data_IF_135846816049
#
_entry.id   IF_135846816049
#
_cell.length_a   1.000
_cell.length_b   1.000
_cell.length_c   1.000
_cell.angle_alpha   90.00
_cell.angle_beta   90.00
_cell.angle_gamma   90.00
#
_symmetry.space_group_name_H-M   'P 1'
#
loop_
_entity.id
_entity.type
_entity.pdbx_description
1 polymer ?
#
# COMPACT_ATOMS: atom_id res chain seq x y z
N UNK A 1 21.79 -14.13 15.61
CA UNK A 1 21.02 -13.55 14.42
C UNK A 1 22.06 -13.68 13.44
N UNK A 2 21.03 -13.95 12.49
CA UNK A 2 21.57 -14.29 11.51
C UNK A 2 22.04 -12.99 10.47
N UNK A 3 23.50 -12.74 10.42
CA UNK A 3 23.69 -11.27 9.27
C UNK A 3 23.10 -11.38 8.43
N UNK A 4 22.16 -10.82 8.73
CA UNK A 4 21.09 -9.95 7.59
C UNK A 4 22.09 -9.24 6.54
N UNK A 5 22.17 -9.82 5.39
CA UNK A 5 23.50 -8.83 4.21
C UNK A 5 22.09 -7.49 3.46
N UNK A 6 22.42 -6.68 3.34
CA UNK A 6 21.77 -5.19 2.92
C UNK A 6 21.06 -5.59 1.69
N UNK A 7 21.70 -6.36 0.71
CA UNK A 7 21.43 -6.87 -0.60
C UNK A 7 19.93 -7.67 -0.13
N UNK A 8 19.71 -8.21 0.58
CA UNK A 8 18.59 -9.14 0.88
C UNK A 8 17.31 -8.17 1.58
N UNK A 9 17.64 -7.17 2.08
CA UNK A 9 16.58 -6.49 2.58
C UNK A 9 15.99 -5.36 1.62
N UNK A 10 14.38 -5.23 1.59
CA UNK A 10 13.33 -4.59 0.82
C UNK A 10 12.00 -3.46 1.90
N UNK A 11 12.54 -2.80 1.90
CA UNK A 11 11.67 -1.73 2.36
C UNK A 11 10.59 -1.24 1.07
N UNK A 12 9.45 -1.30 1.42
CA UNK A 12 8.29 -1.19 0.31
C UNK A 12 7.27 -0.22 1.62
N UNK A 13 7.19 0.95 0.75
CA UNK A 13 6.13 1.93 1.01
C UNK A 13 4.73 1.46 0.62
N UNK A 14 3.93 1.65 1.32
CA UNK A 14 2.60 1.52 0.68
C UNK A 14 1.39 3.47 0.90
N UNK A 15 1.34 3.41 -0.38
CA UNK A 15 0.65 4.56 -0.14
C UNK A 15 -0.30 4.85 -1.26
N UNK A 16 -1.60 6.11 -1.48
CA UNK A 16 -2.41 6.07 -1.91
C UNK A 16 -3.84 6.83 -1.17
N UNK A 17 -4.88 6.87 -1.96
CA UNK A 17 -5.99 7.52 -1.19
C UNK A 17 -6.48 6.66 0.62
N UNK A 18 -7.37 7.93 0.92
CA UNK A 18 -7.37 7.10 1.91
C UNK A 18 -8.68 6.26 2.02
N UNK A 19 -8.92 5.43 2.63
CA UNK A 19 -9.69 4.23 2.29
C UNK A 19 -9.57 3.08 0.89
N UNK A 20 -8.60 3.14 0.29
CA UNK A 20 -8.37 2.59 -0.94
C UNK A 20 -7.87 1.03 -0.40
N UNK A 21 -7.83 0.77 1.31
CA UNK A 21 -7.00 -0.15 1.81
C UNK A 21 -5.66 -1.01 1.62
N UNK A 22 -4.71 0.20 2.26
CA UNK A 22 -3.55 -0.04 2.63
C UNK A 22 -3.23 -0.78 3.16
N UNK A 23 -3.77 -0.41 4.60
CA UNK A 23 -3.55 -1.20 6.27
C UNK A 23 -4.40 -2.46 5.83
N UNK A 24 -5.38 -3.00 5.31
CA UNK A 24 -5.72 -4.58 4.88
C UNK A 24 -4.94 -5.17 3.89
N UNK A 25 -4.13 -4.56 3.04
CA UNK A 25 -3.31 -5.22 1.99
C UNK A 25 -1.84 -5.26 3.32
N UNK A 26 -1.46 -4.80 4.01
CA UNK A 26 -0.68 -4.76 4.61
C UNK A 26 -0.46 -6.58 5.32
N UNK A 27 -1.58 -6.38 6.25
CA UNK A 27 -2.49 -7.39 7.08
C UNK A 27 -2.67 -8.72 6.40
N UNK A 28 -3.16 -9.08 5.09
CA UNK A 28 -3.19 -9.61 3.55
C UNK A 28 -1.79 -9.88 3.33
N UNK A 29 -0.85 -9.60 3.34
CA UNK A 29 0.76 -9.80 3.27
C UNK A 29 1.17 -10.44 3.91
N UNK A 30 1.47 -9.73 5.75
CA UNK A 30 1.31 -10.01 6.70
C UNK A 30 0.90 -11.63 7.15
N UNK A 31 -0.40 -12.02 6.98
CA UNK A 31 -0.74 -13.48 7.26
C UNK A 31 -0.23 -14.13 6.12
N UNK A 32 -0.13 -13.72 4.90
CA UNK A 32 0.45 -15.00 3.76
C UNK A 32 1.76 -15.02 4.09
N UNK A 33 2.49 -14.47 4.15
CA UNK A 33 3.68 -14.08 4.55
C UNK A 33 4.14 -15.65 5.69
N UNK A 34 2.89 -15.44 6.90
CA UNK A 34 2.87 -16.52 8.00
C UNK A 34 3.98 -15.33 9.08
N UNK A 35 4.21 -14.16 9.04
CA UNK A 35 4.31 -13.34 10.20
C UNK A 35 3.49 -12.76 11.38
N UNK A 36 1.89 -13.38 10.83
CA UNK A 36 0.91 -13.15 11.78
C UNK A 36 -0.20 -14.59 11.45
N UNK A 37 -0.69 -14.94 12.84
CA UNK A 37 -1.06 -16.23 12.50
C UNK A 37 -2.89 -16.10 12.12
N UNK A 38 -3.25 -14.73 12.25
CA UNK A 38 -4.49 -14.48 11.99
C UNK A 38 -4.71 -13.14 11.29
N UNK A 39 -5.20 -12.84 9.95
CA UNK A 39 -5.53 -11.80 9.53
C UNK A 39 -6.53 -10.56 10.81
N UNK A 40 -5.91 -9.71 10.69
CA UNK A 40 -6.68 -8.35 11.45
C UNK A 40 -7.82 -7.64 10.39
N UNK A 41 -8.29 -6.78 11.39
CA UNK A 41 -9.50 -5.78 11.30
C UNK A 41 -9.18 -4.78 11.36
N UNK A 42 -9.11 -3.65 10.15
CA UNK A 42 -9.45 -1.96 10.25
C UNK A 42 -10.76 -2.10 11.25
N UNK A 43 -11.87 -2.69 10.83
CA UNK A 43 -13.41 -2.36 11.60
C UNK A 43 -13.67 -2.75 12.71
N UNK A 44 -12.50 -3.81 13.03
CA UNK A 44 -12.56 -4.52 14.61
C UNK A 44 -11.27 -3.83 15.86
N UNK A 45 -10.60 -2.99 14.85
CA UNK A 45 -9.31 -2.00 15.37
C UNK A 45 -8.09 -3.41 16.09
N UNK A 46 -7.94 -4.52 15.43
CA UNK A 46 -7.28 -5.67 15.25
C UNK A 46 -6.17 -5.79 14.22
N UNK A 47 -5.92 -4.69 13.65
CA UNK A 47 -4.51 -4.64 12.94
C UNK A 47 -3.03 -4.68 13.17
N UNK A 48 -2.53 -5.34 12.80
CA UNK A 48 -0.88 -4.61 13.10
C UNK A 48 -0.10 -3.58 13.32
N UNK A 49 -0.76 -2.95 12.22
CA UNK A 49 -0.75 -1.12 11.81
C UNK A 49 -1.12 -0.25 12.58
N UNK A 50 -2.13 -0.37 12.79
CA UNK A 50 -3.33 0.61 13.22
C UNK A 50 -3.23 0.59 15.05
N UNK A 51 -1.92 0.91 15.72
CA UNK A 51 -2.13 0.76 17.60
C UNK A 51 -2.76 1.61 18.12
N UNK A 52 -2.91 3.08 18.02
CA UNK A 52 -3.27 4.12 18.86
C UNK A 52 -4.68 3.54 18.95
N UNK A 53 -5.66 4.06 19.94
CA UNK A 53 -6.49 4.47 20.12
C UNK A 53 -7.67 5.15 19.74
N UNK A 54 -7.16 6.23 19.37
CA UNK A 54 -7.60 7.18 17.89
C UNK A 54 -7.71 6.38 16.41
N UNK A 55 -6.83 5.77 16.22
CA UNK A 55 -6.77 4.85 14.87
C UNK A 55 -7.85 3.89 14.68
N UNK A 56 -7.68 3.29 15.60
CA UNK A 56 -9.04 2.37 16.19
C UNK A 56 -10.55 3.09 16.09
N UNK A 57 -10.65 4.03 17.10
CA UNK A 57 -12.00 4.87 17.18
C UNK A 57 -12.17 5.34 15.81
N UNK A 58 -11.59 6.02 14.95
CA UNK A 58 -11.53 6.86 13.79
C UNK A 58 -11.64 5.84 12.62
N UNK A 59 -10.85 4.56 12.67
CA UNK A 59 -11.10 3.56 11.47
C UNK A 59 -10.02 4.08 10.36
N UNK A 60 -9.20 4.86 10.88
CA UNK A 60 -7.86 5.79 9.74
C UNK A 60 -6.77 5.27 10.12
N UNK A 61 -5.49 5.28 9.51
CA UNK A 61 -4.46 5.10 10.30
C UNK A 61 -4.26 6.86 10.30
N UNK A 62 -3.26 7.15 11.20
CA UNK A 62 -2.65 8.44 11.87
C UNK A 62 -1.15 8.43 11.05
N UNK A 63 -0.46 7.72 11.84
CA UNK A 63 0.48 7.71 12.09
C UNK A 63 1.37 6.22 10.58
N UNK A 64 2.56 6.48 10.55
CA UNK A 64 3.01 5.34 9.73
C UNK A 64 3.06 4.53 10.93
N UNK A 65 3.00 2.82 9.80
CA UNK A 65 3.54 2.25 11.00
C UNK A 65 4.45 1.08 9.62
N UNK A 66 5.46 0.13 11.06
CA UNK A 66 6.11 -0.32 10.02
C UNK A 66 5.98 -2.27 10.56
N UNK A 67 5.71 -3.37 9.79
CA UNK A 67 5.82 -4.37 9.26
C UNK A 67 6.73 -5.19 8.86
N UNK A 68 6.91 -6.54 9.34
CA UNK A 68 7.99 -6.87 8.37
C UNK A 68 8.06 -8.98 8.40
N UNK A 69 8.15 -8.97 7.24
CA UNK A 69 8.38 -10.76 6.87
C UNK A 69 9.20 -10.92 6.34
N UNK A 70 10.15 -12.50 6.35
CA UNK A 70 10.88 -13.03 5.60
C UNK A 70 10.39 -14.04 4.54
N UNK A 71 10.30 -13.81 3.28
CA UNK A 71 10.15 -14.30 2.38
C UNK A 71 10.95 -14.98 1.25
N UNK A 72 11.37 -16.00 0.47
CA UNK A 72 12.36 -16.65 -0.67
C UNK A 72 14.01 -15.77 -0.25
N UNK A 73 14.45 -15.98 1.42
CA UNK A 73 15.73 -15.53 1.37
C UNK A 73 15.72 -14.28 1.62
N UNK A 74 14.94 -13.43 1.60
CA UNK A 74 14.92 -11.63 1.19
C UNK A 74 14.23 -11.49 2.74
N UNK A 75 14.18 -10.05 3.53
CA UNK A 75 13.59 -9.66 4.41
C UNK A 75 12.81 -8.61 4.13
N UNK A 76 11.36 -8.42 3.96
CA UNK A 76 10.53 -7.12 3.62
C UNK A 76 10.54 -6.96 4.71
N UNK A 77 10.41 -5.32 4.89
CA UNK A 77 9.83 -4.47 5.90
C UNK A 77 8.86 -3.43 4.94
N UNK A 78 7.60 -3.40 5.23
CA UNK A 78 6.60 -2.87 5.27
C UNK A 78 5.98 -1.26 5.95
N UNK A 79 6.08 -0.22 5.13
CA UNK A 79 5.89 0.64 5.65
C UNK A 79 4.12 1.16 5.61
N UNK A 80 3.56 0.96 6.37
CA UNK A 80 2.28 1.43 5.97
C UNK A 80 1.87 3.01 5.90
N UNK A 81 1.56 3.63 5.46
CA UNK A 81 1.63 5.15 5.44
C UNK A 81 -0.06 5.77 5.57
N UNK A 82 -0.52 6.68 6.32
CA UNK A 82 -1.63 7.67 6.35
C UNK A 82 -2.02 7.89 5.22
N UNK A 83 -3.51 7.98 4.59
CA UNK A 83 -3.94 7.93 3.26
C UNK A 83 -4.82 9.19 3.09
N UNK A 84 -4.83 10.17 4.49
CA UNK A 84 -5.75 11.38 4.25
C UNK A 84 -4.29 12.50 3.71
N UNK A 85 -5.24 13.46 3.67
CA UNK A 85 -3.74 14.68 3.16
C UNK A 85 -3.47 15.43 4.39
N UNK A 86 -4.33 15.38 5.57
CA UNK A 86 -3.56 15.72 6.76
C UNK A 86 -2.45 15.24 7.55
N UNK A 87 -2.09 14.24 6.88
CA UNK A 87 -1.07 13.53 7.39
C UNK A 87 0.23 13.46 6.29
N UNK A 88 0.46 14.36 5.34
CA UNK A 88 1.77 13.82 4.67
C UNK A 88 3.09 14.01 5.30
N UNK A 89 2.98 14.85 6.47
CA UNK A 89 4.67 14.32 7.13
C UNK A 89 4.97 13.08 7.44
N UNK A 90 3.89 12.10 8.08
CA UNK A 90 4.18 10.55 7.98
C UNK A 90 4.40 10.17 6.59
N UNK A 91 3.86 10.63 5.46
CA UNK A 91 4.05 10.02 3.96
C UNK A 91 5.38 10.23 3.59
N UNK A 92 5.86 11.74 3.87
CA UNK A 92 6.98 11.96 3.06
C UNK A 92 7.98 11.29 4.24
N UNK A 93 8.02 10.73 5.31
CA UNK A 93 9.15 10.69 5.97
C UNK A 93 9.17 8.86 5.48
N UNK A 94 8.31 8.07 5.51
CA UNK A 94 7.62 7.17 5.31
C UNK A 94 8.63 6.74 3.58
N UNK A 95 8.24 7.54 2.90
CA UNK A 95 8.48 7.83 1.08
C UNK A 95 10.48 7.61 1.45
N UNK A 96 10.45 8.90 2.60
CA UNK A 96 12.16 8.98 2.32
C UNK A 96 13.01 7.88 2.44
N UNK A 97 12.79 7.13 3.26
CA UNK A 97 13.38 5.39 3.81
C UNK A 97 13.06 4.05 2.71
N UNK A 98 11.81 4.52 2.17
CA UNK A 98 11.47 3.36 0.87
C UNK A 98 12.14 3.04 -0.18
N UNK A 99 12.54 1.47 -0.38
CA UNK A 99 13.37 1.24 -1.31
C UNK A 99 12.32 1.04 -2.80
N UNK A 100 11.14 1.00 -2.55
CA UNK A 100 10.33 0.76 -3.57
C UNK A 100 8.39 1.58 -3.05
N UNK A 101 8.09 2.11 -3.64
CA UNK A 101 6.67 2.87 -3.42
C UNK A 101 5.43 1.70 -3.99
N UNK A 102 4.85 1.16 -3.44
CA UNK A 102 3.18 0.61 -4.04
C UNK A 102 2.02 1.65 -4.08
N UNK A 103 1.88 1.99 -4.50
CA UNK A 103 0.28 3.05 -4.75
C UNK A 103 -0.63 2.42 -5.02
N UNK A 104 -1.50 2.09 -3.81
CA UNK A 104 -2.42 1.35 -3.74
C UNK A 104 -3.75 2.19 -4.02
N UNK A 105 -4.88 1.44 -5.16
CA UNK A 105 -6.12 2.14 -5.79
C UNK A 105 -7.06 1.18 -5.38
N UNK A 106 -8.43 1.78 -5.37
CA UNK A 106 -9.40 1.04 -5.21
C UNK A 106 -10.04 0.86 -6.97
N UNK A 107 -10.20 -0.20 -7.40
CA UNK A 107 -10.94 -0.89 -8.32
C UNK A 107 -12.18 -0.35 -8.68
N UNK A 108 -13.13 -0.15 -7.67
CA UNK A 108 -14.53 0.72 -7.85
C UNK A 108 -14.23 2.31 -8.79
N UNK A 109 -13.46 3.11 -7.66
CA UNK A 109 -13.06 4.46 -7.98
C UNK A 109 -11.91 4.80 -8.65
N UNK A 110 -11.62 3.87 -8.89
CA UNK A 110 -10.04 4.21 -9.92
C UNK A 110 -9.11 5.05 -9.27
N UNK A 111 -8.56 6.48 -10.28
CA UNK A 111 -7.80 7.15 -10.39
C UNK A 111 -8.59 8.68 -8.85
N UNK A 112 -7.92 8.76 -8.23
CA UNK A 112 -8.24 9.64 -7.10
C UNK A 112 -7.67 10.72 -6.62
N UNK A 113 -7.54 11.63 -5.92
CA UNK A 113 -6.48 12.69 -6.01
C UNK A 113 -5.69 12.23 -4.76
N UNK A 114 -5.29 11.25 -3.64
CA UNK A 114 -4.72 10.57 -3.27
C UNK A 114 -3.72 9.82 -4.08
N UNK A 115 -4.17 9.03 -4.97
CA UNK A 115 -3.42 8.63 -6.38
C UNK A 115 -2.46 9.67 -6.70
N UNK A 116 -2.86 10.59 -7.36
CA UNK A 116 -2.31 11.98 -7.97
C UNK A 116 -1.08 12.25 -7.00
N UNK A 117 -1.29 12.64 -5.60
CA UNK A 117 -0.41 12.68 -4.83
C UNK A 117 0.24 12.30 -4.20
N UNK A 118 -0.29 10.97 -4.12
CA UNK A 118 1.06 9.49 -4.03
C UNK A 118 2.04 9.44 -5.01
N UNK A 119 1.63 9.63 -6.07
CA UNK A 119 2.32 9.88 -7.52
C UNK A 119 3.38 10.61 -7.68
N UNK A 120 3.01 11.78 -7.29
CA UNK A 120 3.54 12.72 -7.71
C UNK A 120 4.96 12.85 -6.11
N UNK A 121 4.40 12.56 -5.51
CA UNK A 121 5.45 12.33 -3.87
C UNK A 121 6.80 11.22 -4.38
N UNK A 122 6.42 10.47 -4.87
CA UNK A 122 7.20 8.94 -5.57
C UNK A 122 7.93 9.64 -6.97
N UNK A 123 7.86 10.37 -7.55
CA UNK A 123 8.08 11.14 -8.37
C UNK A 123 9.41 12.40 -8.10
N UNK A 124 8.87 12.87 -6.91
CA UNK A 124 10.09 13.79 -6.68
C UNK A 124 11.31 13.16 -5.63
N UNK A 125 11.15 11.81 -5.37
CA UNK A 125 11.69 11.22 -4.41
C UNK A 125 12.54 9.96 -5.89
N UNK A 126 12.35 10.19 -6.69
CA UNK A 126 12.69 9.33 -7.93
C UNK A 126 12.74 7.85 -7.66
N UNK A 127 10.86 7.24 -7.07
CA UNK A 127 11.31 5.79 -6.32
C UNK A 127 10.95 4.85 -7.38
N UNK A 128 11.35 4.09 -7.44
CA UNK A 128 10.63 2.85 -8.06
C UNK A 128 9.07 2.45 -7.55
N UNK A 129 8.10 2.70 -8.71
CA UNK A 129 7.27 2.10 -8.04
C UNK A 129 5.84 1.41 -8.90
N UNK A 130 5.22 0.89 -8.09
CA UNK A 130 3.90 0.24 -8.76
C UNK A 130 2.73 0.50 -8.14
N UNK A 131 1.55 -0.02 -9.18
CA UNK A 131 0.25 0.27 -8.70
C UNK A 131 -0.35 -1.33 -8.13
N UNK A 132 -1.08 -1.63 -7.31
CA UNK A 132 -1.89 -2.35 -6.56
C UNK A 132 -3.43 -1.91 -6.86
N UNK A 133 -4.40 -2.53 -7.89
CA UNK A 133 -5.56 -2.33 -7.48
C UNK A 133 -6.50 -3.20 -6.83
N UNK A 134 -7.14 -3.05 -5.92
CA UNK A 134 -7.51 -3.13 -4.61
C UNK A 134 -9.19 -3.21 -4.66
N UNK A 135 -9.85 -3.96 -3.77
CA UNK A 135 -11.65 -4.23 -3.95
C UNK A 135 -11.93 -4.60 -5.59
N UNK A 136 -11.45 -5.41 -6.07
CA UNK A 136 -11.57 -6.51 -7.20
C UNK A 136 -12.89 -6.97 -6.68
N UNK A 137 -12.58 -7.76 -5.50
CA UNK A 137 -14.08 -8.36 -4.84
C UNK A 137 -15.56 -7.61 -4.99
N UNK A 138 -15.77 -6.24 -4.83
CA UNK A 138 -16.77 -5.58 -4.64
C UNK A 138 -17.51 -4.79 -6.32
N UNK A 139 -18.66 -5.17 -5.98
CA UNK A 139 -19.68 -4.43 -6.77
C UNK A 139 -18.90 -3.60 -7.51
N UNK A 140 -19.43 -3.50 -9.35
CA UNK A 140 -18.58 -2.50 -10.23
C UNK A 140 -16.85 -2.12 -10.40
N UNK A 141 -16.40 -3.00 -9.37
CA UNK A 141 -15.19 -2.84 -9.72
C UNK A 141 -14.54 -3.36 -11.35
N UNK A 142 -13.51 -2.67 -11.96
CA UNK A 142 -13.49 -2.53 -13.33
C UNK A 142 -12.10 -2.40 -13.57
N UNK A 143 -11.09 -3.45 -13.27
CA UNK A 143 -9.59 -3.40 -13.70
C UNK A 143 -8.83 -2.75 -14.98
N UNK A 144 -9.74 -3.49 -16.21
CA UNK A 144 -9.65 -2.69 -17.63
C UNK A 144 -9.50 -0.92 -17.56
N UNK A 145 -10.96 -0.45 -17.53
CA UNK A 145 -11.20 0.93 -16.70
C UNK A 145 -10.09 1.45 -15.86
N UNK A 146 -9.60 0.45 -14.65
CA UNK A 146 -8.75 1.42 -14.08
C UNK A 146 -7.41 1.73 -14.19
N UNK A 147 -6.98 0.66 -15.15
CA UNK A 147 -5.70 0.94 -15.94
C UNK A 147 -6.01 1.32 -16.94
N UNK A 148 -6.74 1.71 -17.77
CA UNK A 148 -7.00 2.66 -18.73
C UNK A 148 -7.02 4.29 -18.01
N UNK A 149 -7.51 4.84 -17.03
CA UNK A 149 -7.42 5.88 -16.22
C UNK A 149 -5.71 5.74 -15.94
N UNK A 150 -5.15 4.96 -15.30
CA UNK A 150 -3.94 5.26 -15.15
C UNK A 150 -3.19 5.42 -15.88
N UNK A 151 -3.65 4.86 -17.45
CA UNK A 151 -2.38 5.17 -18.48
C UNK A 151 -2.56 6.85 -18.62
N UNK A 152 -3.96 7.41 -18.65
CA UNK A 152 -4.40 8.23 -18.88
C UNK A 152 -3.54 9.71 -18.34
N UNK A 153 -3.72 8.78 -17.41
CA UNK A 153 -3.12 10.04 -15.62
C UNK A 153 -1.61 10.10 -15.60
N UNK A 154 -0.97 9.00 -15.99
CA UNK A 154 0.01 8.80 -15.59
C UNK A 154 1.51 8.33 -17.02
N UNK A 155 0.75 8.21 -18.25
CA UNK A 155 1.37 7.75 -19.48
C UNK A 155 1.15 6.21 -19.23
N UNK A 156 1.48 5.70 -20.55
CA UNK A 156 1.05 4.77 -21.10
C UNK A 156 2.67 3.27 -20.53
N UNK A 157 3.49 4.16 -19.63
CA UNK A 157 4.41 3.03 -18.87
C UNK A 157 3.77 2.46 -17.25
N UNK A 158 2.36 3.05 -17.35
CA UNK A 158 1.62 2.04 -16.83
C UNK A 158 1.16 0.81 -17.23
N UNK A 159 1.87 0.09 -16.82
CA UNK A 159 2.02 -1.58 -17.51
C UNK A 159 1.53 -2.59 -17.03
N UNK A 160 0.18 -3.29 -16.90
CA UNK A 160 -0.72 -4.62 -16.63
C UNK A 160 0.32 -5.26 -16.65
N UNK A 161 0.77 -5.97 -15.47
CA UNK A 161 1.67 -7.43 -15.31
C UNK A 161 0.86 -8.14 -15.02
N UNK A 162 -0.25 -8.57 -14.49
CA UNK A 162 -1.23 -9.30 -13.91
C UNK A 162 -2.69 -8.91 -14.45
N UNK A 163 -3.34 -9.64 -14.97
CA UNK A 163 -4.98 -9.57 -15.85
C UNK A 163 -6.34 -10.61 -14.50
N UNK A 164 -6.96 -9.57 -14.61
CA UNK A 164 -8.26 -10.32 -13.69
C UNK A 164 -9.03 -11.13 -14.06
N UNK A 165 -9.26 -11.99 -13.64
CA UNK A 165 -9.89 -13.33 -14.12
C UNK A 165 -11.57 -13.51 -13.36
N UNK A 166 -12.48 -13.30 -14.13
CA UNK A 166 -13.83 -13.30 -13.77
C UNK A 166 -14.02 -11.99 -13.51
N UNK A 167 -13.65 -10.65 -13.88
CA UNK A 167 -14.30 -9.09 -13.57
C UNK A 167 -14.70 -8.82 -14.59
#
# INVERSE_FOLDING_TARGET
>A
MKEETIDRLRNIGLVGHGGTGKTTLNEAIMFVGKAISRMGSVDDGTTVSDYSDDEKNRKISISLAISHLDWGNHKFNFIDMPGYADFVGEVEAGLSVSDFALIVINGVSGVEVGTDTAWRNTQRLELPRGFFVNRMDKEHADFEKTVGQLQESFGPRAVPVTMAWGA
#
